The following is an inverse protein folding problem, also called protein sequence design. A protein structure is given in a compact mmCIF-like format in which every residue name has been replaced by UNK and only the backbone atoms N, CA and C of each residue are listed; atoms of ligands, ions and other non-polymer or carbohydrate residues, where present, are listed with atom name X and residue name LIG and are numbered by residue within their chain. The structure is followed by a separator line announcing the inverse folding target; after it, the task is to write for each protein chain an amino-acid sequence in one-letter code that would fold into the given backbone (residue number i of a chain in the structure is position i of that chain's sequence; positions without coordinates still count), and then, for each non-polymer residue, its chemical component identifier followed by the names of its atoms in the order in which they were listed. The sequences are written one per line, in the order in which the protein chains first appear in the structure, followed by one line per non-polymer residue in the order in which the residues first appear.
data_IF_723150979820
#
_entry.id   IF_723150979820
#
_cell.length_a   1.000
_cell.length_b   1.000
_cell.length_c   1.000
_cell.angle_alpha   90.00
_cell.angle_beta   90.00
_cell.angle_gamma   90.00
#
_symmetry.space_group_name_H-M   'P 1'
#
loop_
_entity.id
_entity.type
_entity.pdbx_description
1 polymer ?
#
# COMPACT_ATOMS: atom_id res chain seq x y z
N UNK A 1 7.84 16.41 -13.83
CA UNK A 1 8.75 17.05 -14.91
C UNK A 1 8.74 15.80 -16.39
N UNK A 2 8.52 16.44 -16.97
CA UNK A 2 9.03 16.00 -18.10
C UNK A 2 10.64 16.87 -18.89
N UNK A 3 11.22 16.39 -19.32
CA UNK A 3 12.61 16.73 -19.98
C UNK A 3 12.98 17.10 -19.03
N UNK A 4 13.17 17.14 -17.51
CA UNK A 4 14.22 17.80 -16.62
C UNK A 4 13.29 18.97 -16.01
N UNK A 5 11.96 19.48 -17.13
CA UNK A 5 11.50 20.78 -16.56
C UNK A 5 10.24 20.15 -15.61
N UNK A 6 10.06 21.18 -14.89
CA UNK A 6 8.98 21.23 -14.26
C UNK A 6 7.79 21.69 -14.18
N UNK A 7 6.41 21.27 -14.18
CA UNK A 7 5.52 21.76 -14.77
C UNK A 7 4.32 21.55 -13.25
N UNK A 8 3.78 22.31 -13.63
CA UNK A 8 2.15 22.35 -12.52
C UNK A 8 1.06 22.14 -13.24
N UNK A 9 0.20 21.35 -13.06
CA UNK A 9 -0.83 20.74 -13.64
C UNK A 9 -2.57 20.61 -12.95
N UNK A 10 -2.83 21.76 -13.73
CA UNK A 10 -4.17 21.86 -12.99
C UNK A 10 -5.37 21.87 -14.49
N UNK A 11 -6.60 21.71 -14.04
CA UNK A 11 -7.54 21.14 -15.16
C UNK A 11 -7.05 20.31 -16.03
N UNK A 12 -6.54 19.57 -16.00
CA UNK A 12 -5.84 19.01 -17.23
C UNK A 12 -4.83 19.40 -18.48
N UNK A 13 -4.67 21.03 -18.27
CA UNK A 13 -3.89 21.73 -18.53
C UNK A 13 -2.36 21.89 -17.96
N UNK A 14 -1.12 22.05 -18.33
CA UNK A 14 0.32 21.73 -18.18
C UNK A 14 0.88 23.07 -17.70
N UNK A 15 1.09 23.83 -17.12
CA UNK A 15 1.83 25.05 -16.84
C UNK A 15 3.49 24.82 -16.91
N UNK A 16 4.40 25.30 -17.49
CA UNK A 16 5.72 25.08 -17.21
C UNK A 16 5.86 26.45 -15.92
N UNK A 17 6.73 26.10 -15.20
CA UNK A 17 6.77 26.63 -13.59
C UNK A 17 8.42 26.64 -13.26
N UNK A 18 8.96 28.17 -13.89
CA UNK A 18 10.19 28.59 -13.68
C UNK A 18 10.91 28.46 -11.81
N UNK A 19 11.20 28.08 -11.51
CA UNK A 19 12.30 27.60 -10.43
C UNK A 19 13.13 27.47 -10.43
N UNK A 20 14.15 28.78 -9.57
CA UNK A 20 14.97 28.75 -8.85
C UNK A 20 16.11 27.03 -8.45
N UNK A 21 16.95 27.09 -9.07
CA UNK A 21 18.05 26.09 -9.04
C UNK A 21 17.94 24.92 -7.68
N UNK A 22 18.17 26.01 -6.38
CA UNK A 22 17.77 25.08 -5.26
C UNK A 22 16.06 24.46 -4.76
N UNK A 23 14.88 25.34 -5.74
CA UNK A 23 13.55 24.64 -5.53
C UNK A 23 13.57 23.31 -6.57
N UNK A 24 14.21 23.60 -8.05
CA UNK A 24 14.07 22.54 -8.71
C UNK A 24 14.75 21.20 -8.52
N UNK A 25 15.94 21.56 -7.67
CA UNK A 25 16.47 20.81 -7.13
C UNK A 25 16.13 20.05 -6.06
N UNK A 26 15.29 20.35 -4.84
CA UNK A 26 14.29 20.10 -4.10
C UNK A 26 13.24 19.30 -5.08
N UNK A 27 12.32 19.89 -5.67
CA UNK A 27 11.44 18.76 -7.13
C UNK A 27 12.09 17.61 -6.95
N UNK A 28 12.99 17.53 -8.09
CA UNK A 28 13.63 16.41 -8.69
C UNK A 28 13.89 15.09 -7.67
N UNK A 29 14.55 16.29 -6.39
CA UNK A 29 14.67 15.22 -5.44
C UNK A 29 13.41 14.23 -4.65
N UNK A 30 12.42 15.03 -4.36
CA UNK A 30 10.96 14.34 -4.15
C UNK A 30 10.48 13.59 -4.78
N UNK A 31 10.34 13.98 -6.49
CA UNK A 31 10.21 13.08 -7.28
C UNK A 31 10.80 11.62 -7.57
N UNK A 32 12.07 11.64 -7.20
CA UNK A 32 12.55 10.62 -7.11
C UNK A 32 12.26 9.79 -5.89
N UNK A 33 12.30 10.67 -4.48
CA UNK A 33 12.21 9.77 -3.24
C UNK A 33 10.42 9.06 -3.08
N UNK A 34 9.66 10.12 -4.11
CA UNK A 34 8.30 9.68 -4.66
C UNK A 34 7.96 7.99 -5.71
N UNK A 35 8.98 8.28 -6.52
CA UNK A 35 9.14 6.75 -7.18
C UNK A 35 9.54 5.63 -6.72
N UNK A 36 10.51 6.15 -5.85
CA UNK A 36 11.00 4.65 -5.20
C UNK A 36 9.78 4.15 -4.20
N UNK A 37 9.78 5.19 -3.50
CA UNK A 37 8.32 4.61 -2.41
C UNK A 37 7.42 4.11 -2.89
N UNK A 38 6.65 4.44 -4.48
CA UNK A 38 5.69 3.69 -5.15
C UNK A 38 6.32 2.43 -5.99
N UNK A 39 7.52 2.41 -6.46
CA UNK A 39 8.05 1.01 -6.31
C UNK A 39 8.28 0.08 -5.56
N UNK A 40 8.55 0.41 -3.58
CA UNK A 40 8.37 -0.34 -3.13
C UNK A 40 7.47 -0.85 -2.68
N UNK A 41 6.02 0.02 -2.47
CA UNK A 41 4.09 -0.20 -2.53
C UNK A 41 4.28 -1.53 -3.45
N UNK A 42 4.17 -0.99 -4.94
CA UNK A 42 3.96 -2.20 -5.97
C UNK A 42 4.74 -3.24 -5.84
N UNK A 43 6.26 -3.75 -5.26
CA UNK A 43 6.86 -4.71 -4.58
C UNK A 43 6.30 -5.42 -3.78
N UNK A 44 5.95 -4.80 -2.45
CA UNK A 44 4.87 -5.68 -1.55
C UNK A 44 3.62 -5.58 -1.77
N UNK A 45 3.02 -5.20 -2.60
CA UNK A 45 1.55 -5.57 -2.87
C UNK A 45 1.10 -6.86 -3.98
N UNK A 46 2.59 -7.41 -4.76
CA UNK A 46 2.58 -8.25 -6.00
C UNK A 46 3.40 -8.97 -5.32
N UNK A 47 3.74 -9.27 -4.27
CA UNK A 47 4.47 -10.19 -3.48
C UNK A 47 6.32 -10.79 -3.96
N UNK A 48 6.72 -9.96 -4.16
CA UNK A 48 8.07 -10.11 -4.58
C UNK A 48 9.10 -10.11 -3.64
N UNK A 49 9.80 -10.98 -4.05
CA UNK A 49 11.00 -11.50 -2.99
C UNK A 49 11.66 -10.82 -1.94
N UNK A 50 11.69 -10.84 -0.81
CA UNK A 50 12.09 -10.20 0.26
C UNK A 50 13.45 -9.46 -0.08
N UNK A 51 14.23 -9.82 -1.08
CA UNK A 51 15.75 -9.28 -1.50
C UNK A 51 15.63 -8.30 -2.17
N UNK A 52 14.09 -8.50 -2.96
CA UNK A 52 14.12 -7.25 -3.98
C UNK A 52 13.96 -5.98 -3.27
N UNK A 53 12.65 -6.56 -2.61
CA UNK A 53 12.35 -5.30 -1.39
C UNK A 53 13.38 -4.55 -0.49
N UNK A 54 14.30 -5.47 -0.36
CA UNK A 54 15.33 -5.02 0.67
C UNK A 54 16.10 -4.41 0.00
N UNK A 55 16.60 -4.39 -1.51
CA UNK A 55 17.29 -3.44 -2.33
C UNK A 55 16.54 -2.10 -2.14
N UNK A 56 15.42 -2.54 -2.71
CA UNK A 56 14.67 -0.99 -2.77
C UNK A 56 14.89 -0.23 -1.43
N UNK A 57 14.35 -0.87 -0.50
CA UNK A 57 14.78 -0.18 0.92
C UNK A 57 16.31 0.45 1.22
N UNK A 58 17.07 0.37 0.33
CA UNK A 58 18.62 0.46 0.51
C UNK A 58 18.63 1.68 -0.39
N UNK A 59 17.96 1.33 -1.10
CA UNK A 59 17.78 2.56 -2.23
C UNK A 59 17.04 3.79 -1.32
N UNK A 60 16.20 3.27 -1.21
CA UNK A 60 15.09 4.44 -0.15
C UNK A 60 16.06 5.19 0.35
N UNK A 61 16.63 4.43 1.36
CA UNK A 61 17.07 5.27 2.57
C UNK A 61 18.61 5.91 1.97
N UNK A 62 19.48 5.65 1.10
CA UNK A 62 20.60 6.24 0.18
C UNK A 62 19.94 7.62 -0.59
N UNK A 63 18.77 7.80 -0.85
CA UNK A 63 18.07 8.67 -1.41
C UNK A 63 17.34 9.67 -0.33
N UNK A 64 16.79 9.48 0.63
CA UNK A 64 16.65 9.87 1.90
C UNK A 64 17.28 10.49 2.58
N UNK A 65 18.81 9.68 2.86
CA UNK A 65 19.94 10.52 3.41
C UNK A 65 20.42 11.37 2.68
N UNK A 66 20.65 11.47 1.08
CA UNK A 66 20.96 11.98 0.14
C UNK A 66 20.35 14.29 0.17
N UNK A 67 19.02 13.13 0.16
CA UNK A 67 17.88 14.58 0.38
C UNK A 67 17.95 15.68 1.58
N UNK A 68 17.71 15.03 2.81
CA UNK A 68 17.86 15.32 4.06
C UNK A 68 19.18 16.29 4.39
N UNK A 69 20.33 15.51 4.22
CA UNK A 69 21.28 16.53 4.07
C UNK A 69 21.28 17.83 3.35
N UNK A 70 20.79 17.96 2.33
CA UNK A 70 20.95 18.93 1.39
C UNK A 70 20.05 19.76 1.76
N UNK A 71 18.49 19.22 1.84
CA UNK A 71 17.42 20.58 2.04
C UNK A 71 16.99 20.68 3.16
N UNK A 72 16.81 19.56 3.70
CA UNK A 72 16.48 19.18 5.33
C UNK A 72 14.98 18.33 5.50
N UNK A 73 14.92 18.27 6.45
CA UNK A 73 13.42 16.97 6.19
C UNK A 73 12.32 17.65 5.22
N UNK A 74 11.64 16.01 5.33
CA UNK A 74 10.36 16.28 4.27
C UNK A 74 9.19 17.06 4.49
N UNK A 75 9.23 17.18 6.00
CA UNK A 75 8.31 17.68 6.54
C UNK A 75 8.50 19.35 6.99
N UNK A 76 10.09 19.94 6.32
CA UNK A 76 10.02 21.41 6.71
C UNK A 76 9.17 22.38 5.31
N UNK A 77 8.99 22.88 6.00
CA UNK A 77 7.95 24.08 5.61
C UNK A 77 8.13 24.91 4.15
N UNK A 78 9.87 24.76 4.14
CA UNK A 78 10.35 24.83 2.62
C UNK A 78 9.96 23.88 1.72
N UNK A 79 10.06 22.94 2.22
CA UNK A 79 9.47 21.30 0.94
C UNK A 79 8.12 21.46 0.68
N UNK A 80 7.42 21.78 2.01
CA UNK A 80 6.07 21.78 1.87
C UNK A 80 5.38 22.64 1.23
N UNK A 81 5.79 24.15 1.10
CA UNK A 81 5.53 25.28 -0.11
C UNK A 81 5.54 25.16 -1.61
N UNK A 82 6.29 23.63 -1.70
CA UNK A 82 6.78 23.41 -2.94
C UNK A 82 5.64 22.37 -3.58
N UNK A 83 5.05 21.75 -2.48
CA UNK A 83 3.48 20.58 -3.01
C UNK A 83 2.72 21.02 -2.35
N UNK A 84 2.17 21.88 -1.92
CA UNK A 84 0.93 22.09 -1.25
C UNK A 84 0.14 21.61 -1.87
N UNK A 85 -0.45 22.06 -3.07
CA UNK A 85 -1.25 21.23 -3.94
C UNK A 85 -0.99 19.92 -4.66
N UNK A 86 0.00 18.84 -4.33
CA UNK A 86 0.62 17.86 -4.54
C UNK A 86 0.03 17.21 -3.50
N UNK A 87 -1.28 16.32 -3.70
CA UNK A 87 -1.45 14.86 -2.91
C UNK A 87 -0.65 14.05 -2.45
N UNK A 88 0.48 13.46 -3.43
CA UNK A 88 1.67 12.86 -3.43
C UNK A 88 2.55 13.67 -2.24
N UNK A 89 2.51 14.41 -1.83
CA UNK A 89 3.24 14.84 -0.85
C UNK A 89 3.23 14.65 0.64
N UNK A 90 1.54 13.90 0.92
CA UNK A 90 1.34 13.50 2.27
C UNK A 90 1.81 11.88 2.28
N UNK A 91 2.28 11.77 0.96
CA UNK A 91 3.33 10.10 1.08
C UNK A 91 3.90 10.26 1.65
N UNK A 92 5.20 11.07 1.23
CA UNK A 92 6.52 11.50 1.52
C UNK A 92 6.58 11.87 2.83
N UNK A 93 5.55 13.09 3.33
CA UNK A 93 5.54 13.35 4.84
C UNK A 93 5.90 12.12 5.74
N UNK A 94 4.66 10.86 5.60
CA UNK A 94 4.56 9.69 6.31
C UNK A 94 5.79 9.06 6.22
N UNK A 95 6.93 8.95 5.78
CA UNK A 95 8.24 8.40 5.32
C UNK A 95 8.89 9.05 6.60
N UNK A 96 8.85 10.32 7.55
CA UNK A 96 8.97 10.76 9.32
C UNK A 96 8.09 10.51 10.11
N UNK A 97 8.69 10.28 10.64
CA UNK A 97 7.93 10.50 12.45
C UNK A 97 8.93 11.05 13.41
N UNK A 98 8.19 12.74 13.53
CA UNK A 98 8.59 13.47 13.80
C UNK A 98 8.00 13.81 15.66
N UNK A 99 8.65 14.81 16.06
CA UNK A 99 8.16 14.82 17.81
C UNK A 99 7.71 16.13 17.42
N UNK A 100 7.12 16.07 18.87
CA UNK A 100 6.15 17.65 19.04
C UNK A 100 6.59 18.86 18.97
N UNK A 101 7.99 18.72 18.68
CA UNK A 101 8.77 20.17 18.70
C UNK A 101 9.29 19.75 17.03
N UNK A 102 8.75 19.11 15.69
CA UNK A 102 8.99 18.54 14.63
C UNK A 102 10.64 18.26 14.34
N UNK A 103 11.21 17.93 15.02
CA UNK A 103 12.25 16.98 14.90
C UNK A 103 12.14 15.78 14.37
N UNK A 104 12.94 15.00 14.17
CA UNK A 104 13.27 13.86 13.24
C UNK A 104 12.80 12.66 14.38
N UNK A 105 12.29 12.00 14.88
CA UNK A 105 11.77 11.23 16.20
C UNK A 105 12.85 9.44 15.40
N UNK A 106 12.40 9.41 14.72
CA UNK A 106 12.46 8.11 13.42
C UNK A 106 12.06 8.11 12.00
N UNK A 107 12.80 7.23 11.59
CA UNK A 107 12.46 7.22 10.11
C UNK A 107 10.94 5.81 9.94
N UNK A 108 9.93 6.41 9.05
CA UNK A 108 9.11 4.72 9.18
C UNK A 108 9.31 3.59 8.84
N UNK A 109 8.76 2.89 9.63
CA UNK A 109 8.72 1.21 9.07
C UNK A 109 9.27 0.65 7.90
N UNK A 110 8.30 1.67 7.20
CA UNK A 110 8.54 1.18 5.41
C UNK A 110 9.83 1.02 4.88
N UNK A 111 11.12 1.84 5.27
CA UNK A 111 12.66 1.72 5.60
C UNK A 111 13.29 0.60 6.26
N UNK A 112 12.83 -0.31 6.68
CA UNK A 112 13.17 -1.62 7.28
C UNK A 112 12.73 -2.50 7.01
N UNK A 113 11.56 -2.39 6.91
CA UNK A 113 10.31 -3.48 7.00
C UNK A 113 9.31 -3.81 6.29
N UNK A 114 8.76 -4.82 5.68
CA UNK A 114 7.41 -5.05 4.75
C UNK A 114 6.44 -4.44 5.78
N UNK A 115 5.85 -3.54 5.31
CA UNK A 115 4.50 -2.82 5.82
C UNK A 115 3.24 -3.45 5.01
N UNK A 116 3.47 -3.71 3.94
CA UNK A 116 2.05 -4.01 3.24
C UNK A 116 2.20 -5.45 2.90
N UNK A 117 1.13 -6.45 3.09
CA UNK A 117 1.12 -7.66 2.81
C UNK A 117 -0.23 -7.95 1.75
N UNK A 118 0.03 -8.33 0.48
CA UNK A 118 -0.49 -9.00 -0.20
C UNK A 118 -1.48 -9.77 0.65
N UNK A 119 -2.84 -9.34 -0.27
CA UNK A 119 -4.25 -10.12 0.68
C UNK A 119 -4.33 -11.58 0.37
N UNK A 120 -4.12 -12.40 1.18
CA UNK A 120 -3.69 -13.99 1.21
C UNK A 120 -5.31 -14.55 0.87
N UNK A 121 -6.01 -14.91 -0.27
CA UNK A 121 -7.45 -15.39 -0.47
C UNK A 121 -7.09 -16.59 0.35
N UNK A 122 -7.84 -16.91 1.41
CA UNK A 122 -8.39 -17.79 2.10
C UNK A 122 -8.54 -19.27 0.93
N UNK A 123 -7.81 -20.19 0.67
CA UNK A 123 -8.26 -20.89 -0.62
C UNK A 123 -9.02 -22.36 0.11
N UNK A 124 -8.73 -22.51 1.38
CA UNK A 124 -8.97 -23.72 2.42
C UNK A 124 -9.17 -23.50 4.15
N UNK A 125 -9.83 -24.09 4.41
CA UNK A 125 -10.26 -23.17 5.78
C UNK A 125 -10.44 -25.09 6.86
N UNK A 126 -10.32 -25.23 7.82
CA UNK A 126 -9.87 -26.69 8.79
C UNK A 126 -11.31 -26.78 9.47
N UNK A 127 -11.97 -25.72 9.82
CA UNK A 127 -13.26 -25.54 10.64
C UNK A 127 -14.43 -24.82 9.96
N UNK A 128 -15.89 -25.33 10.70
CA UNK A 128 -16.91 -24.40 10.40
C UNK A 128 -16.73 -23.04 10.38
N UNK A 129 -16.44 -22.76 11.58
CA UNK A 129 -15.83 -21.33 12.73
C UNK A 129 -15.04 -20.47 11.26
N UNK A 130 -14.44 -21.05 10.83
CA UNK A 130 -13.55 -20.31 10.33
C UNK A 130 -13.61 -20.14 8.94
N UNK A 131 -14.80 -20.93 7.88
CA UNK A 131 -15.29 -20.74 6.86
C UNK A 131 -16.37 -19.72 7.16
N UNK A 132 -17.27 -19.54 8.45
CA UNK A 132 -17.94 -18.42 8.64
C UNK A 132 -17.44 -16.84 8.65
N UNK A 133 -16.33 -16.60 9.71
CA UNK A 133 -15.38 -15.55 9.33
C UNK A 133 -15.17 -15.32 8.57
N UNK A 134 -14.53 -16.02 7.29
CA UNK A 134 -14.03 -15.62 5.41
C UNK A 134 -14.83 -15.55 5.17
N UNK A 135 -15.66 -16.05 5.02
CA UNK A 135 -17.02 -15.61 4.19
C UNK A 135 -17.67 -14.35 4.67
N UNK A 136 -18.31 -13.96 5.64
CA UNK A 136 -18.58 -12.32 6.66
C UNK A 136 -17.14 -11.32 6.18
N UNK A 137 -16.11 -11.71 6.46
CA UNK A 137 -14.76 -10.66 6.08
C UNK A 137 -14.80 -10.61 4.39
N UNK A 138 -15.20 -11.44 3.58
CA UNK A 138 -14.93 -11.26 2.11
C UNK A 138 -16.18 -10.69 1.42
N UNK A 139 -17.44 -11.16 1.95
CA UNK A 139 -19.04 -10.71 0.76
C UNK A 139 -19.82 -10.18 2.12
N UNK A 140 -19.09 -9.96 3.54
CA UNK A 140 -20.10 -9.08 4.43
C UNK A 140 -21.25 -9.74 4.86
N UNK A 141 -21.40 -10.69 4.65
CA UNK A 141 -22.65 -11.81 4.99
C UNK A 141 -22.00 -13.36 4.85
N UNK A 142 -23.42 -14.18 5.30
CA UNK A 142 -23.10 -15.60 5.36
C UNK A 142 -23.12 -16.05 3.64
N UNK A 143 -22.32 -16.07 3.16
CA UNK A 143 -22.88 -17.04 1.41
C UNK A 143 -22.64 -18.45 1.83
N UNK A 144 -23.23 -19.23 1.57
CA UNK A 144 -23.47 -20.69 2.07
C UNK A 144 -23.71 -21.65 0.15
N UNK A 145 -22.98 -20.48 -0.67
CA UNK A 145 -23.14 -20.70 -2.09
C UNK A 145 -21.95 -20.38 -2.70
N UNK A 146 -21.20 -19.54 -1.91
CA UNK A 146 -19.19 -19.60 -2.01
C UNK A 146 -18.76 -21.10 -2.44
N UNK A 147 -19.19 -22.04 -2.65
CA UNK A 147 -18.90 -23.53 -2.49
C UNK A 147 -18.55 -23.87 -3.84
N UNK A 148 -19.28 -23.45 -4.70
CA UNK A 148 -18.88 -23.47 -6.27
C UNK A 148 -16.78 -23.86 -6.60
N UNK A 149 -16.67 -23.12 -5.92
CA UNK A 149 -14.71 -23.83 -5.73
C UNK A 149 -15.01 -24.66 -4.97
N UNK A 150 -14.60 -26.07 -5.15
CA UNK A 150 -14.56 -27.69 -5.01
C UNK A 150 -14.29 -27.75 -3.34
N UNK A 151 -13.84 -26.88 -2.74
CA UNK A 151 -12.79 -27.27 -1.45
C UNK A 151 -13.64 -26.44 -0.29
N UNK A 152 -14.21 -25.34 -0.34
CA UNK A 152 -14.25 -24.89 0.53
C UNK A 152 -16.06 -24.93 1.24
N UNK A 153 -17.07 -25.77 0.42
CA UNK A 153 -18.40 -26.46 0.36
C UNK A 153 -18.50 -27.64 0.89
N UNK A 154 -17.50 -28.69 1.27
CA UNK A 154 -17.24 -29.91 1.63
C UNK A 154 -17.64 -29.60 2.75
N UNK A 155 -16.56 -28.64 3.58
CA UNK A 155 -16.10 -28.70 4.96
C UNK A 155 -17.57 -28.45 6.07
N UNK A 156 -18.65 -27.37 5.20
CA UNK A 156 -19.81 -26.61 5.55
C UNK A 156 -20.63 -27.59 5.90
N UNK A 157 -21.01 -28.46 5.06
CA UNK A 157 -22.15 -29.24 4.89
C UNK A 157 -21.79 -30.87 4.96
N UNK A 158 -21.21 -31.44 6.02
CA UNK A 158 -21.20 -32.84 6.24
C UNK A 158 -21.97 -32.75 7.67
N UNK A 159 -23.48 -33.20 7.35
CA UNK A 159 -23.87 -33.20 8.80
C UNK A 159 -23.32 -34.26 9.70
N UNK A 160 -23.20 -34.36 10.72
CA UNK A 160 -22.72 -35.95 11.77
C UNK A 160 -23.31 -36.80 11.33
N UNK A 161 -22.98 -38.04 11.21
CA UNK A 161 -23.85 -38.97 10.61
C UNK A 161 -24.36 -39.76 11.48
N UNK A 162 -25.91 -38.89 12.18
CA UNK A 162 -26.68 -39.25 12.44
C UNK A 162 -28.01 -38.51 12.29
N UNK A 163 -28.35 -38.45 10.88
CA UNK A 163 -30.00 -38.05 10.95
C UNK A 163 -30.53 -38.16 9.59
N UNK A 164 -30.97 -39.18 9.86
CA UNK A 164 -32.00 -39.68 8.82
C UNK A 164 -33.16 -38.93 8.36
N UNK A 165 -33.19 -37.76 7.38
CA UNK A 165 -34.14 -37.20 6.83
C UNK A 165 -34.43 -37.06 5.24
N UNK A 166 -35.60 -38.30 4.81
CA UNK A 166 -36.16 -38.16 3.69
C UNK A 166 -36.28 -37.00 3.17
N UNK A 167 -35.86 -36.49 2.06
CA UNK A 167 -36.22 -35.36 0.98
C UNK A 167 -36.84 -35.92 0.34
N UNK A 168 -38.71 -36.01 0.16
CA UNK A 168 -39.18 -35.89 -0.70
C UNK A 168 -39.38 -35.31 -1.88
N UNK A 169 -39.19 -36.03 -3.45
CA UNK A 169 -38.93 -35.26 -4.37
C UNK A 169 -40.81 -34.59 -4.31
N UNK A 170 -41.05 -33.25 -4.62
CA UNK A 170 -42.25 -32.75 -5.37
C UNK A 170 -42.00 -32.70 -6.79
N UNK A 171 -42.99 -33.80 -7.49
CA UNK A 171 -43.14 -33.49 -8.86
C UNK A 171 -44.46 -32.55 -9.13
N UNK A 172 -44.35 -31.77 -9.54
CA UNK A 172 -45.66 -31.36 -10.29
C UNK A 172 -45.38 -29.92 -11.00
#
# INVERSE_FOLDING_TARGET
MVDGEVFYRENSVMTQVELSDTAKGRVTGMVELRQIVNDLIDQQLNDYPDEDIKATQERLNAAYDAFTAKYGLLNDRKNGRLFEQDSSYYLLCSLENLDEQGQLKSKAAMFTKRTIRPERTVTSVDTPSEALTVSIGEHGKVDLHCGRRADLCTLIFTPPANVSSTCARSTA
#
